data_IF_708973050406
#
_entry.id   IF_708973050406
#
_cell.length_a   1.000
_cell.length_b   1.000
_cell.length_c   1.000
_cell.angle_alpha   90.00
_cell.angle_beta   90.00
_cell.angle_gamma   90.00
#
_symmetry.space_group_name_H-M   'P 1'
#
loop_
_entity.id
_entity.type
_entity.pdbx_description
1 polymer ?
#
# COMPACT_ATOMS: atom_id res chain seq x y z
N UNK A 1 17.05 -22.31 21.93
CA UNK A 1 17.62 -20.94 20.99
C UNK A 1 17.34 -21.35 19.72
N UNK A 2 18.03 -22.49 18.75
CA UNK A 2 17.99 -22.78 17.51
C UNK A 2 16.67 -23.15 17.39
N UNK A 3 15.65 -24.35 18.04
CA UNK A 3 14.87 -24.69 17.59
C UNK A 3 13.23 -23.18 17.89
N UNK A 4 13.96 -22.40 18.27
CA UNK A 4 12.35 -20.79 18.78
C UNK A 4 12.88 -20.47 17.76
N UNK A 5 13.59 -20.14 16.81
CA UNK A 5 14.15 -19.71 15.57
C UNK A 5 13.83 -20.38 14.27
N UNK A 6 13.77 -21.72 14.36
CA UNK A 6 13.04 -22.39 13.07
C UNK A 6 11.56 -22.59 13.52
N UNK A 7 10.93 -22.61 14.46
CA UNK A 7 9.39 -21.86 14.78
C UNK A 7 8.87 -20.78 14.20
N UNK A 8 9.38 -19.99 14.95
CA UNK A 8 9.22 -18.70 14.36
C UNK A 8 9.73 -17.91 12.95
N UNK A 9 10.71 -18.78 12.00
CA UNK A 9 10.92 -18.34 10.71
C UNK A 9 10.16 -19.01 9.94
N UNK A 10 9.43 -20.16 10.17
CA UNK A 10 8.42 -21.19 9.43
C UNK A 10 6.91 -20.63 9.66
N UNK A 11 6.67 -20.09 11.06
CA UNK A 11 5.69 -19.03 11.11
C UNK A 11 5.94 -17.88 10.38
N UNK A 12 6.84 -17.23 10.62
CA UNK A 12 7.02 -15.81 9.40
C UNK A 12 6.05 -15.85 7.87
N UNK A 13 7.15 -17.16 7.78
CA UNK A 13 7.04 -17.48 5.97
C UNK A 13 5.98 -17.75 6.14
N UNK A 14 4.84 -18.56 6.57
CA UNK A 14 3.97 -18.64 6.40
C UNK A 14 2.72 -17.81 6.60
N UNK A 15 3.19 -16.82 7.34
CA UNK A 15 2.45 -15.64 7.64
C UNK A 15 2.77 -14.66 6.25
N UNK A 16 3.87 -14.54 6.30
CA UNK A 16 4.47 -13.24 4.98
C UNK A 16 3.76 -13.75 3.60
N UNK A 17 3.62 -15.15 3.11
CA UNK A 17 3.43 -15.72 2.12
C UNK A 17 1.76 -16.12 1.80
N UNK A 18 1.57 -16.91 2.83
CA UNK A 18 -0.01 -17.11 2.78
C UNK A 18 -0.92 -16.33 3.41
N UNK A 19 -1.01 -15.49 4.65
CA UNK A 19 -1.55 -14.95 5.26
C UNK A 19 -1.56 -13.35 5.06
N UNK A 20 -0.88 -12.57 4.74
CA UNK A 20 -0.68 -11.25 4.44
C UNK A 20 -1.10 -11.07 3.08
N UNK A 21 -0.99 -11.84 1.80
CA UNK A 21 -2.22 -11.08 0.91
C UNK A 21 -3.18 -12.25 0.84
N UNK A 22 -3.69 -12.61 2.01
CA UNK A 22 -5.18 -13.44 2.15
C UNK A 22 -5.95 -12.52 2.92
N UNK A 23 -5.18 -12.00 4.19
CA UNK A 23 -5.92 -11.25 4.78
C UNK A 23 -6.20 -9.62 4.56
N UNK A 24 -5.28 -9.15 3.51
CA UNK A 24 -5.07 -7.74 3.01
C UNK A 24 -5.12 -7.94 1.11
N UNK A 25 -6.41 -8.95 1.41
CA UNK A 25 -7.05 -9.05 0.20
C UNK A 25 -7.23 -7.58 -1.29
N UNK A 26 -6.39 -8.02 -2.33
CA UNK A 26 -6.27 -7.35 -3.27
C UNK A 26 -6.15 -5.85 -3.03
N UNK A 27 -4.90 -5.46 -3.68
CA UNK A 27 -4.19 -4.14 -3.04
C UNK A 27 -4.74 -2.98 -3.37
N UNK A 28 -4.77 -1.97 -2.63
CA UNK A 28 -5.49 -0.70 -2.61
C UNK A 28 -5.66 -0.19 -4.24
N UNK A 29 -5.31 -1.03 -5.41
CA UNK A 29 -5.42 -0.99 -6.68
C UNK A 29 -4.90 0.70 -7.40
N UNK A 30 -3.99 0.87 -6.29
CA UNK A 30 -2.57 2.06 -6.99
C UNK A 30 -1.65 0.85 -7.80
N UNK A 31 -2.22 1.17 -9.11
CA UNK A 31 -1.21 0.99 -10.29
C UNK A 31 0.25 1.15 -10.39
N UNK A 32 1.14 0.92 -10.14
CA UNK A 32 2.48 1.05 -10.07
C UNK A 32 2.89 2.33 -10.89
N UNK A 33 2.36 2.63 -12.05
CA UNK A 33 2.35 3.81 -12.38
C UNK A 33 1.89 5.04 -11.95
N UNK A 34 0.93 5.10 -11.26
CA UNK A 34 -0.16 5.86 -10.21
C UNK A 34 0.92 7.06 -9.02
N UNK A 35 2.13 5.44 -8.64
CA UNK A 35 2.93 5.72 -7.18
C UNK A 35 3.65 6.46 -8.18
N UNK A 36 4.46 6.15 -9.33
CA UNK A 36 5.33 6.79 -9.42
C UNK A 36 5.13 8.52 -10.17
N UNK A 37 4.08 8.40 -10.71
CA UNK A 37 3.46 9.76 -10.62
C UNK A 37 3.05 10.77 -9.36
N UNK A 38 2.99 10.10 -8.52
CA UNK A 38 2.53 10.70 -7.41
C UNK A 38 3.80 11.18 -6.66
N UNK A 39 4.58 10.25 -6.81
CA UNK A 39 6.58 10.56 -6.53
C UNK A 39 6.89 11.89 -7.24
N UNK A 40 6.81 10.84 -8.55
CA UNK A 40 7.55 12.42 -9.48
C UNK A 40 6.55 13.81 -9.07
N UNK A 41 5.29 14.36 -9.11
CA UNK A 41 4.57 14.97 -8.86
C UNK A 41 5.06 15.88 -7.43
N UNK A 42 4.83 15.36 -6.49
CA UNK A 42 4.93 15.53 -5.23
C UNK A 42 6.08 15.93 -5.13
N UNK A 43 7.54 15.36 -5.61
CA UNK A 43 9.07 15.74 -5.43
C UNK A 43 9.27 16.79 -6.47
N UNK A 44 8.19 17.77 -7.74
CA UNK A 44 8.09 18.67 -8.44
C UNK A 44 7.67 19.76 -7.66
N UNK A 45 6.47 20.01 -6.92
CA UNK A 45 5.57 20.62 -6.70
C UNK A 45 6.46 21.29 -4.85
N UNK A 46 6.59 20.01 -4.54
CA UNK A 46 7.27 20.49 -2.21
C UNK A 46 8.17 19.21 -1.99
N UNK A 47 9.27 19.34 -3.35
CA UNK A 47 10.78 18.74 -2.79
C UNK A 47 10.73 17.33 -2.09
N UNK A 48 11.38 17.23 -1.37
CA UNK A 48 11.54 16.42 -0.49
C UNK A 48 10.43 15.67 0.00
N UNK A 49 9.77 16.69 1.00
CA UNK A 49 8.46 16.38 1.73
C UNK A 49 7.51 16.16 0.49
N UNK A 50 7.55 16.37 -0.37
CA UNK A 50 6.34 15.59 -1.32
C UNK A 50 6.67 14.39 -1.95
N UNK A 51 7.78 13.77 -2.11
CA UNK A 51 8.23 12.41 -2.32
C UNK A 51 7.39 11.55 -1.31
N UNK A 52 8.34 12.16 0.15
CA UNK A 52 7.58 11.47 1.74
C UNK A 52 5.66 11.21 1.66
N UNK A 53 5.61 12.23 1.39
CA UNK A 53 4.08 12.57 1.52
C UNK A 53 3.32 12.49 0.24
N UNK A 54 4.06 11.34 -0.76
CA UNK A 54 3.41 11.40 -2.27
C UNK A 54 2.27 9.72 -2.00
N UNK A 55 2.92 9.13 -1.42
CA UNK A 55 2.27 7.85 -1.06
C UNK A 55 1.26 7.77 -0.09
N UNK A 56 1.33 8.61 0.72
CA UNK A 56 -0.23 8.69 1.73
C UNK A 56 -1.19 9.19 0.88
N UNK A 57 -0.34 10.38 0.54
CA UNK A 57 -1.52 11.20 -0.05
C UNK A 57 -2.75 10.65 -1.55
N UNK A 58 -1.68 9.69 -2.44
CA UNK A 58 -2.29 9.10 -3.19
C UNK A 58 -3.28 7.96 -2.74
N UNK A 59 -3.13 7.61 -2.02
CA UNK A 59 -3.57 6.40 -1.28
C UNK A 59 -4.61 7.03 -1.32
N UNK A 60 -5.74 8.05 -0.33
CA UNK A 60 -6.09 8.91 0.56
C UNK A 60 -6.99 9.23 -0.96
N UNK A 61 -6.27 9.94 -1.59
CA UNK A 61 -7.29 10.41 -3.44
C UNK A 61 -8.04 9.28 -3.61
N UNK A 62 -7.17 7.99 -4.05
CA UNK A 62 -7.80 6.78 -4.45
C UNK A 62 -8.97 5.60 -3.83
N UNK A 63 -8.86 6.65 -2.37
CA UNK A 63 -9.95 5.59 -1.21
C UNK A 63 -11.21 6.64 -1.22
N UNK A 64 -11.29 8.10 -1.91
CA UNK A 64 -11.78 9.02 -2.19
C UNK A 64 -12.74 9.23 -3.16
N UNK A 65 -11.88 8.48 -3.82
CA UNK A 65 -12.96 8.59 -5.36
C UNK A 65 -13.25 7.19 -5.90
N UNK A 66 -12.59 5.89 -4.94
CA UNK A 66 -13.64 5.01 -4.71
C UNK A 66 -14.79 5.10 -3.54
N UNK A 67 -14.60 5.72 -2.53
CA UNK A 67 -15.95 6.08 -1.84
C UNK A 67 -17.05 6.94 -2.51
N UNK A 68 -16.56 8.11 -3.48
CA UNK A 68 -17.48 8.76 -4.21
C UNK A 68 -18.26 8.29 -4.48
N UNK A 69 -17.86 7.12 -6.11
CA UNK A 69 -17.68 6.45 -6.95
C UNK A 69 -18.93 5.49 -6.43
N UNK A 70 -18.77 4.81 -5.56
CA UNK A 70 -19.96 3.62 -4.76
C UNK A 70 -21.16 4.70 -4.21
N UNK A 71 -21.00 5.65 -4.02
CA UNK A 71 -22.17 7.02 -3.65
C UNK A 71 -22.82 7.10 -4.57
N UNK A 72 -22.33 7.44 -6.06
CA UNK A 72 -22.79 8.09 -6.64
C UNK A 72 -24.21 6.71 -7.64
N UNK A 73 -23.41 5.39 -7.81
CA UNK A 73 -23.84 4.51 -7.95
C UNK A 73 -24.86 3.78 -7.38
N UNK A 74 -25.00 4.19 -5.93
CA UNK A 74 -26.36 3.36 -5.36
C UNK A 74 -27.31 4.17 -4.77
#
# INVERSE_FOLDING_TARGET
LLLVWLVYGAGQVLESVAFTPLFVGDRIGLHPVAVIFAVLAGGQLFGFVGVLLALPIAAVVVVLMRHAHAYVTG
#
